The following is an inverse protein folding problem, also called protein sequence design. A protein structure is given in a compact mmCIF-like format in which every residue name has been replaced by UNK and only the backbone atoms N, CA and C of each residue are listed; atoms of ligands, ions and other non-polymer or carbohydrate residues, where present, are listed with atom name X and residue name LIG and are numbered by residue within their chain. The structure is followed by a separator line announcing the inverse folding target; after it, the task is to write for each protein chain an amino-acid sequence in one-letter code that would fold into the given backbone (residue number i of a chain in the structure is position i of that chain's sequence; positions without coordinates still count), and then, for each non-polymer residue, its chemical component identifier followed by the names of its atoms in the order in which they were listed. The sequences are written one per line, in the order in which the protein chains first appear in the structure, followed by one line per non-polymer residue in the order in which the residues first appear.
data_IF_935835521713
#
_entry.id   IF_935835521713
#
_cell.length_a   1.000
_cell.length_b   1.000
_cell.length_c   1.000
_cell.angle_alpha   90.00
_cell.angle_beta   90.00
_cell.angle_gamma   90.00
#
_symmetry.space_group_name_H-M   'P 1'
#
loop_
_entity.id
_entity.type
_entity.pdbx_description
1 polymer ?
#
# COMPACT_ATOMS: atom_id res chain seq x y z
N UNK A 1 1.38 20.91 -9.13
CA UNK A 1 0.69 19.89 -9.98
C UNK A 1 0.96 18.44 -9.91
N UNK A 2 1.88 17.77 -8.89
CA UNK A 2 2.70 16.71 -8.56
C UNK A 2 2.07 15.22 -8.16
N UNK A 3 1.76 16.20 -6.63
CA UNK A 3 1.12 15.12 -5.33
C UNK A 3 -0.35 14.33 -5.54
N UNK A 4 -1.05 15.47 -6.71
CA UNK A 4 -2.03 14.99 -6.82
C UNK A 4 -2.53 13.42 -7.89
N UNK A 5 -1.65 14.15 -9.10
CA UNK A 5 -1.86 12.85 -9.94
C UNK A 5 -1.09 11.71 -9.66
N UNK A 6 0.17 11.69 -8.23
CA UNK A 6 1.07 10.24 -7.71
C UNK A 6 -0.14 9.57 -6.82
N UNK A 7 -0.91 10.66 -6.36
CA UNK A 7 -2.09 9.84 -5.14
C UNK A 7 -2.90 8.82 -5.83
N UNK A 8 -3.30 9.35 -6.94
CA UNK A 8 -4.13 8.70 -7.69
C UNK A 8 -3.79 7.30 -8.18
N UNK A 9 -2.48 6.84 -8.51
CA UNK A 9 -1.75 6.26 -9.42
C UNK A 9 -1.32 5.47 -7.98
N UNK A 10 -1.06 5.65 -7.39
CA UNK A 10 -0.55 4.92 -6.05
C UNK A 10 -1.50 4.23 -5.19
N UNK A 11 -3.10 5.21 -5.11
CA UNK A 11 -4.10 4.38 -5.23
C UNK A 11 -4.69 3.30 -6.28
N UNK A 12 -4.88 3.44 -7.31
CA UNK A 12 -5.15 2.48 -8.21
C UNK A 12 -4.35 1.12 -8.16
N UNK A 13 -3.12 0.91 -7.74
CA UNK A 13 -1.63 0.31 -7.65
C UNK A 13 -2.24 -0.42 -6.37
N UNK A 14 -2.62 0.33 -5.44
CA UNK A 14 -2.96 -0.93 -4.00
C UNK A 14 -3.96 -1.66 -4.15
N UNK A 15 -5.32 -0.89 -4.76
CA UNK A 15 -6.08 -1.44 -5.31
C UNK A 15 -6.48 -2.61 -6.22
N UNK A 16 -5.55 -2.58 -7.52
CA UNK A 16 -5.06 -3.53 -8.17
C UNK A 16 -4.47 -4.77 -7.53
N UNK A 17 -3.59 -4.54 -7.02
CA UNK A 17 -2.70 -5.87 -6.31
C UNK A 17 -3.82 -6.62 -5.25
N UNK A 18 -4.46 -5.99 -4.89
CA UNK A 18 -5.68 -6.86 -4.33
C UNK A 18 -6.52 -7.63 -5.10
N UNK A 19 -6.91 -6.84 -6.13
CA UNK A 19 -8.26 -6.93 -6.87
C UNK A 19 -7.53 -8.78 -7.84
N UNK A 20 -6.33 -8.32 -8.26
CA UNK A 20 -5.50 -9.65 -8.92
C UNK A 20 -5.43 -10.87 -7.61
N UNK A 21 -5.12 -10.95 -6.27
CA UNK A 21 -5.54 -11.92 -5.71
C UNK A 21 -6.61 -12.95 -5.44
N UNK A 22 -7.97 -11.59 -5.20
CA UNK A 22 -9.55 -12.40 -5.50
C UNK A 22 -9.51 -13.05 -7.00
N UNK A 23 -9.49 -12.75 -8.18
CA UNK A 23 -10.02 -13.65 -9.25
C UNK A 23 -8.75 -14.85 -9.38
N UNK A 24 -7.50 -15.31 -8.42
CA UNK A 24 -7.16 -16.23 -8.19
C UNK A 24 -7.81 -17.75 -7.63
N UNK A 25 -8.31 -17.09 -6.71
CA UNK A 25 -9.30 -17.79 -5.68
C UNK A 25 -10.96 -17.99 -6.55
N UNK A 26 -11.14 -17.16 -6.90
CA UNK A 26 -13.10 -17.55 -7.80
C UNK A 26 -12.54 -18.35 -8.87
N UNK A 27 -11.56 -18.64 -9.75
CA UNK A 27 -11.53 -19.99 -10.42
C UNK A 27 -11.42 -21.45 -10.24
N UNK A 28 -11.90 -21.68 -9.12
CA UNK A 28 -11.59 -23.07 -8.36
C UNK A 28 -12.73 -23.58 -7.61
N UNK A 29 -14.19 -22.72 -8.26
CA UNK A 29 -15.40 -23.18 -7.57
C UNK A 29 -16.47 -23.09 -8.53
N UNK A 30 -16.20 -23.46 -9.99
CA UNK A 30 -16.91 -23.51 -11.05
C UNK A 30 -16.25 -24.70 -11.56
N UNK A 31 -17.35 -25.79 -11.52
CA UNK A 31 -17.43 -26.94 -12.61
C UNK A 31 -17.69 -28.36 -11.65
N UNK A 32 -19.16 -28.10 -11.13
CA UNK A 32 -19.76 -29.54 -10.98
C UNK A 32 -20.92 -29.70 -11.92
N UNK A 33 -21.35 -30.47 -12.78
CA UNK A 33 -22.64 -30.92 -13.39
C UNK A 33 -23.33 -32.17 -12.89
N UNK A 34 -24.57 -31.98 -12.66
CA UNK A 34 -24.93 -33.29 -11.90
C UNK A 34 -26.09 -33.19 -13.37
N UNK A 35 -26.20 -34.93 -13.23
CA UNK A 35 -27.37 -35.30 -13.63
C UNK A 35 -27.98 -35.43 -15.36
N UNK A 36 -27.39 -37.19 -16.04
CA UNK A 36 -28.62 -37.84 -16.61
C UNK A 36 -29.07 -37.01 -17.97
N UNK A 37 -28.59 -37.85 -18.98
CA UNK A 37 -30.03 -37.80 -19.97
C UNK A 37 -29.29 -38.87 -20.92
N UNK A 38 -30.45 -40.10 -21.38
CA UNK A 38 -29.93 -41.12 -22.32
C UNK A 38 -29.81 -40.27 -23.77
N UNK A 39 -29.08 -40.97 -24.26
CA UNK A 39 -29.15 -40.80 -26.22
C UNK A 39 -28.39 -41.63 -26.94
N UNK A 40 -28.25 -43.10 -27.11
CA UNK A 40 -27.43 -43.63 -28.65
C UNK A 40 -26.63 -43.40 -30.06
N UNK A 41 -25.87 -44.14 -29.47
CA UNK A 41 -24.47 -44.62 -30.51
C UNK A 41 -24.25 -43.62 -31.70
N UNK A 42 -22.92 -43.32 -32.65
CA UNK A 42 -22.47 -44.21 -33.56
C UNK A 42 -21.29 -43.88 -33.67
N UNK A 43 -20.23 -44.58 -34.22
CA UNK A 43 -18.67 -44.44 -34.14
C UNK A 43 -18.96 -43.35 -35.22
N UNK A 44 -17.55 -42.56 -35.59
CA UNK A 44 -16.62 -42.43 -36.70
C UNK A 44 -15.56 -41.54 -36.39
N UNK A 45 -14.61 -42.37 -36.43
CA UNK A 45 -13.51 -41.80 -37.70
C UNK A 45 -11.91 -40.71 -37.38
N UNK A 46 -10.96 -41.40 -37.29
CA UNK A 46 -9.97 -40.29 -37.24
C UNK A 46 -9.60 -39.53 -38.92
N UNK A 47 -9.71 -38.14 -38.78
CA UNK A 47 -9.16 -37.68 -40.55
C UNK A 47 -8.33 -36.70 -39.89
N UNK A 48 -7.21 -37.35 -40.43
CA UNK A 48 -5.71 -36.37 -40.70
C UNK A 48 -5.66 -35.85 -41.83
N UNK A 49 -5.34 -34.01 -42.13
CA UNK A 49 -5.33 -33.37 -43.20
C UNK A 49 -4.25 -32.35 -42.87
N UNK A 50 -3.43 -32.67 -42.55
CA UNK A 50 -2.13 -31.19 -42.77
C UNK A 50 -2.68 -30.36 -44.39
N UNK A 51 -2.38 -29.30 -43.83
CA UNK A 51 -2.21 -28.10 -45.05
C UNK A 51 -1.54 -27.29 -44.51
N UNK A 52 -0.23 -27.08 -45.47
CA UNK A 52 0.60 -25.28 -45.08
C UNK A 52 0.15 -24.18 -45.81
N UNK A 53 0.32 -23.24 -45.29
CA UNK A 53 0.03 -22.40 -45.48
C UNK A 53 0.73 -21.15 -45.25
N UNK A 54 1.54 -20.59 -45.55
CA UNK A 54 2.71 -18.95 -45.15
C UNK A 54 1.53 -18.10 -45.20
N UNK A 55 2.01 -17.29 -44.12
CA UNK A 55 1.58 -15.57 -44.45
C UNK A 55 1.96 -14.93 -43.36
N UNK A 56 2.84 -14.16 -44.26
CA UNK A 56 3.98 -13.45 -43.48
C UNK A 56 2.97 -12.26 -42.60
N UNK A 57 2.72 -11.94 -41.55
CA UNK A 57 3.01 -10.74 -40.69
C UNK A 57 3.60 -10.12 -40.60
N UNK A 58 3.33 -8.39 -40.37
CA UNK A 58 4.05 -7.33 -40.64
C UNK A 58 4.82 -7.18 -39.25
N UNK A 59 5.88 -6.60 -38.75
CA UNK A 59 6.54 -5.79 -37.95
C UNK A 59 5.44 -5.40 -37.43
N UNK A 60 4.65 -5.26 -36.94
CA UNK A 60 4.11 -4.26 -36.07
C UNK A 60 4.64 -3.90 -34.72
N UNK A 61 5.30 -2.94 -34.64
CA UNK A 61 6.01 -2.44 -33.44
C UNK A 61 4.82 -1.86 -32.51
N UNK A 62 4.91 -2.82 -31.78
CA UNK A 62 3.76 -3.60 -30.59
C UNK A 62 4.23 -2.62 -29.30
N UNK A 63 3.90 -1.22 -29.43
CA UNK A 63 4.05 -0.64 -28.17
C UNK A 63 3.39 -1.19 -27.24
N UNK A 64 4.16 -1.62 -26.33
CA UNK A 64 3.87 -2.88 -25.32
C UNK A 64 2.93 -1.89 -24.18
N UNK A 65 1.89 -1.88 -24.41
CA UNK A 65 1.16 -1.27 -23.56
C UNK A 65 1.19 -0.77 -21.92
N UNK A 66 2.47 0.36 -21.11
CA UNK A 66 2.93 -0.33 -19.75
C UNK A 66 1.67 -0.91 -18.98
N UNK A 67 2.15 -1.72 -18.43
CA UNK A 67 0.51 -1.66 -17.17
C UNK A 67 0.44 -1.02 -15.99
N UNK A 68 -0.40 -0.71 -15.57
CA UNK A 68 -0.34 0.33 -14.57
C UNK A 68 0.37 -0.13 -13.30
N UNK A 69 0.83 -1.55 -12.76
CA UNK A 69 2.30 -1.58 -11.90
C UNK A 69 3.59 -1.26 -12.41
N UNK A 70 3.44 -1.66 -13.75
CA UNK A 70 4.76 -1.27 -14.39
C UNK A 70 5.22 0.26 -14.27
N UNK A 71 4.10 1.25 -14.52
CA UNK A 71 4.66 2.33 -14.30
C UNK A 71 4.95 2.86 -13.04
N UNK A 72 4.22 2.56 -11.85
CA UNK A 72 4.12 2.78 -10.67
C UNK A 72 5.65 2.15 -9.87
N UNK A 73 5.80 1.05 -10.73
CA UNK A 73 7.31 0.51 -10.74
C UNK A 73 8.24 1.70 -10.51
N UNK A 74 7.75 2.18 -11.98
CA UNK A 74 8.77 3.06 -12.94
C UNK A 74 9.12 4.58 -11.93
N UNK A 75 7.73 4.75 -11.61
CA UNK A 75 7.76 6.13 -10.86
C UNK A 75 8.75 5.92 -9.25
N UNK A 76 9.11 4.93 -8.20
CA UNK A 76 9.64 3.94 -7.41
C UNK A 76 10.40 3.75 -7.72
N UNK A 77 11.01 3.54 -9.11
CA UNK A 77 12.11 2.99 -9.50
C UNK A 77 13.71 4.03 -8.82
N UNK A 78 13.80 5.36 -8.91
CA UNK A 78 14.49 6.22 -8.59
C UNK A 78 15.31 6.09 -7.64
N UNK A 79 13.80 5.27 -6.61
CA UNK A 79 14.03 5.10 -5.27
C UNK A 79 15.58 4.01 -4.46
N UNK A 80 16.33 3.45 -5.89
CA UNK A 80 16.92 2.07 -6.10
C UNK A 80 16.52 1.46 -5.04
N UNK A 81 15.56 1.43 -4.16
CA UNK A 81 15.33 0.39 -2.64
C UNK A 81 16.57 -1.00 -3.04
N UNK A 82 17.04 -1.17 -1.66
CA UNK A 82 17.65 -2.28 -1.97
C UNK A 82 16.87 -3.74 -1.81
N UNK A 83 16.97 -4.63 -2.56
CA UNK A 83 16.31 -5.96 -2.43
C UNK A 83 17.49 -6.71 -1.13
N UNK A 84 17.39 -6.69 -0.21
CA UNK A 84 18.40 -7.42 0.73
C UNK A 84 17.79 -8.44 0.82
N UNK A 85 18.68 -9.30 0.79
CA UNK A 85 18.38 -10.36 1.37
C UNK A 85 18.84 -10.83 2.56
N UNK A 86 19.53 -9.61 3.47
CA UNK A 86 19.18 -9.59 5.10
C UNK A 86 18.07 -9.72 5.76
N UNK A 87 17.20 -8.45 5.51
CA UNK A 87 15.57 -8.18 5.32
C UNK A 87 14.67 -9.67 4.94
N UNK A 88 15.19 -10.64 4.06
CA UNK A 88 14.14 -12.03 3.87
C UNK A 88 14.78 -12.91 5.09
N UNK A 89 16.29 -12.62 5.32
CA UNK A 89 16.44 -13.37 6.80
C UNK A 89 16.05 -13.12 7.95
N UNK A 90 15.48 -11.98 8.24
CA UNK A 90 15.05 -11.30 9.32
C UNK A 90 13.48 -11.03 9.38
N UNK A 91 13.10 -10.81 8.38
CA UNK A 91 11.33 -10.95 8.31
C UNK A 91 10.69 -12.34 7.95
N UNK A 92 11.76 -13.49 7.52
CA UNK A 92 11.23 -14.58 6.92
C UNK A 92 11.10 -14.10 5.82
N UNK A 93 10.15 -15.52 4.85
CA UNK A 93 9.54 -15.58 3.68
C UNK A 93 7.83 -15.52 4.52
N UNK A 94 7.76 -14.34 5.64
CA UNK A 94 6.40 -15.03 6.25
C UNK A 94 5.55 -13.74 5.77
N UNK A 95 4.89 -14.31 4.47
CA UNK A 95 3.66 -13.50 4.22
C UNK A 95 2.88 -12.84 5.25
N UNK A 96 3.30 -11.65 4.41
CA UNK A 96 2.23 -10.37 5.51
C UNK A 96 0.21 -10.61 4.71
N UNK A 97 -0.51 -10.72 5.54
CA UNK A 97 -1.80 -10.26 5.59
C UNK A 97 -2.05 -9.39 4.90
N UNK A 98 -2.73 -8.68 3.98
CA UNK A 98 -3.41 -7.26 3.09
C UNK A 98 -3.89 -6.98 4.47
N UNK A 99 -4.77 -7.59 5.19
CA UNK A 99 -5.82 -6.56 6.00
C UNK A 99 -5.70 -7.53 7.29
N UNK A 100 -6.09 -6.70 8.59
CA UNK A 100 -6.02 -6.75 9.81
C UNK A 100 -7.68 -6.47 10.64
N UNK A 101 -7.53 -7.07 11.59
CA UNK A 101 -8.67 -6.16 12.06
C UNK A 101 -8.12 -4.98 13.37
N UNK A 102 -8.16 -4.03 12.90
CA UNK A 102 -7.46 -3.20 13.39
C UNK A 102 -8.23 -3.32 15.75
N UNK A 103 -9.22 -3.52 16.14
CA UNK A 103 -10.26 -3.72 16.67
C UNK A 103 -9.75 -4.93 17.46
N UNK A 104 -8.56 -5.71 17.49
CA UNK A 104 -7.89 -6.44 18.18
C UNK A 104 -7.38 -5.95 19.24
N UNK A 105 -6.94 -6.76 20.27
CA UNK A 105 -6.19 -6.76 21.83
C UNK A 105 -5.10 -6.33 21.44
N UNK A 106 -4.60 -6.68 20.54
CA UNK A 106 -3.05 -6.31 20.23
C UNK A 106 -3.05 -5.03 19.87
N UNK A 107 -3.71 -4.13 19.39
CA UNK A 107 -3.79 -2.93 18.35
C UNK A 107 -4.62 -1.94 19.25
N UNK A 108 -4.50 -1.92 20.61
CA UNK A 108 -5.51 -1.17 21.66
C UNK A 108 -4.50 -0.27 22.34
N UNK A 109 -2.91 -0.65 22.48
CA UNK A 109 -1.99 -0.43 22.91
C UNK A 109 -1.90 0.98 21.85
N UNK A 110 -1.63 2.30 22.75
CA UNK A 110 -0.89 3.13 21.90
C UNK A 110 0.25 3.15 21.48
N UNK A 111 0.66 3.05 20.48
CA UNK A 111 2.28 3.76 20.33
C UNK A 111 3.03 3.95 21.22
N UNK A 112 4.54 4.24 21.51
CA UNK A 112 5.01 4.93 22.28
C UNK A 112 5.51 6.02 21.35
N UNK A 113 5.53 7.02 22.39
CA UNK A 113 5.90 8.64 21.65
C UNK A 113 6.82 8.38 21.63
N UNK A 114 8.01 8.88 20.19
CA UNK A 114 9.48 8.80 20.40
C UNK A 114 10.14 9.91 20.66
N UNK A 115 11.53 9.84 20.62
CA UNK A 115 12.19 11.40 21.01
C UNK A 115 12.33 12.14 19.91
N UNK A 116 11.48 13.04 19.47
CA UNK A 116 11.14 13.73 17.90
C UNK A 116 13.02 14.32 17.53
N UNK A 117 13.80 14.52 18.93
CA UNK A 117 15.15 14.90 18.77
C UNK A 117 16.01 14.00 18.44
N UNK A 118 16.10 12.74 18.50
CA UNK A 118 16.37 11.00 18.00
C UNK A 118 16.03 11.14 16.90
N UNK A 119 14.78 11.07 16.60
CA UNK A 119 14.15 10.85 15.18
C UNK A 119 14.58 12.04 14.22
N UNK A 120 14.10 12.93 14.12
CA UNK A 120 14.82 14.08 12.76
C UNK A 120 15.84 14.88 13.26
N UNK A 121 16.06 15.40 12.12
CA UNK A 121 17.91 16.18 12.09
C UNK A 121 17.38 17.61 12.87
N UNK A 122 15.74 17.79 12.94
CA UNK A 122 14.93 19.36 12.88
C UNK A 122 13.86 19.04 12.86
N UNK A 123 13.10 18.93 14.37
CA UNK A 123 11.86 18.25 14.25
C UNK A 123 10.93 19.34 14.69
N UNK A 124 11.41 20.59 14.81
CA UNK A 124 10.41 21.83 14.69
C UNK A 124 9.43 21.58 12.74
N UNK A 125 10.54 21.31 11.61
CA UNK A 125 9.79 21.70 10.71
C UNK A 125 8.19 21.18 10.69
N UNK A 126 7.42 21.51 9.33
CA UNK A 126 6.21 21.10 9.35
C UNK A 126 6.49 19.16 9.31
N UNK A 127 5.02 18.96 9.87
CA UNK A 127 4.65 17.56 9.65
C UNK A 127 3.73 16.97 8.82
N UNK A 128 4.53 15.93 8.12
CA UNK A 128 3.45 15.25 7.20
C UNK A 128 2.99 13.52 7.30
N UNK A 129 1.90 13.35 8.05
CA UNK A 129 1.33 11.83 8.48
C UNK A 129 0.97 11.45 7.30
N UNK A 130 1.24 9.68 6.99
CA UNK A 130 0.53 9.12 6.03
C UNK A 130 -0.09 7.56 7.02
N UNK A 131 -1.41 7.69 7.09
CA UNK A 131 -1.88 6.83 8.01
C UNK A 131 -2.38 6.08 6.73
N UNK A 132 -2.12 4.65 7.41
CA UNK A 132 -1.69 3.29 6.15
C UNK A 132 -0.64 3.15 5.03
N UNK A 133 0.05 3.83 5.90
CA UNK A 133 1.66 4.33 4.82
C UNK A 133 2.03 2.76 4.00
N UNK A 134 1.85 1.45 4.28
CA UNK A 134 1.91 0.35 3.71
C UNK A 134 3.72 0.20 3.37
N UNK A 135 3.71 0.04 2.12
CA UNK A 135 5.17 -0.33 2.10
C UNK A 135 5.98 0.62 2.08
N UNK A 136 5.65 2.28 2.54
CA UNK A 136 6.43 2.95 3.17
C UNK A 136 6.75 3.70 1.70
N UNK A 137 6.81 3.24 0.78
CA UNK A 137 7.67 3.87 -0.77
C UNK A 137 7.10 5.16 -1.12
N UNK A 138 5.72 5.53 -1.13
CA UNK A 138 5.29 6.81 -1.37
C UNK A 138 5.78 8.06 -0.26
N UNK A 139 5.92 7.80 0.89
CA UNK A 139 6.60 8.50 1.95
C UNK A 139 7.75 8.52 1.64
N UNK A 140 8.62 8.01 1.32
CA UNK A 140 10.14 7.77 1.15
C UNK A 140 10.33 8.88 -0.12
N UNK A 141 9.50 8.12 -1.17
CA UNK A 141 9.57 9.30 -2.37
C UNK A 141 9.13 10.26 -2.23
N UNK A 142 8.52 10.81 -1.08
CA UNK A 142 8.22 12.20 -0.91
C UNK A 142 9.05 12.68 -0.19
N UNK A 143 9.56 12.40 0.99
CA UNK A 143 10.98 13.01 1.81
C UNK A 143 12.01 12.80 1.24
N UNK A 144 12.40 12.04 0.36
CA UNK A 144 14.04 12.54 -0.71
C UNK A 144 13.74 13.29 -1.63
N UNK A 145 12.61 14.12 -1.84
CA UNK A 145 12.39 15.37 -2.59
C UNK A 145 12.21 16.38 -2.32
N UNK A 146 12.38 16.09 -0.83
CA UNK A 146 11.77 17.60 0.09
C UNK A 146 12.83 17.32 1.26
N UNK A 147 14.15 17.02 1.39
CA UNK A 147 15.44 16.88 2.54
C UNK A 147 14.81 17.52 3.61
N UNK A 148 14.50 19.08 3.18
CA UNK A 148 14.98 20.04 4.27
C UNK A 148 13.26 21.24 4.25
N UNK A 149 12.48 20.66 4.06
CA UNK A 149 11.14 21.69 3.95
C UNK A 149 10.05 20.86 4.49
N UNK A 150 10.40 19.49 5.26
CA UNK A 150 9.42 18.73 6.02
C UNK A 150 9.74 17.40 6.58
N UNK A 151 9.23 17.07 7.77
CA UNK A 151 9.15 15.92 8.73
C UNK A 151 8.15 15.17 7.80
N UNK A 152 8.46 13.65 7.90
CA UNK A 152 7.47 12.64 7.21
C UNK A 152 7.13 10.94 8.28
N UNK A 153 5.97 11.66 9.03
CA UNK A 153 5.59 10.35 9.67
C UNK A 153 5.16 9.12 9.03
N UNK A 154 5.16 7.87 8.92
CA UNK A 154 4.41 6.78 8.23
C UNK A 154 4.09 5.80 9.54
N UNK A 155 2.40 5.65 9.71
CA UNK A 155 1.84 5.19 10.22
C UNK A 155 0.91 3.42 9.75
N UNK A 156 1.81 2.73 10.43
CA UNK A 156 1.18 1.27 9.91
C UNK A 156 1.01 0.30 10.89
N UNK A 157 0.06 -0.22 10.52
CA UNK A 157 -0.35 -1.46 11.58
C UNK A 157 -0.07 -2.74 11.30
N UNK A 158 0.95 -2.91 10.36
CA UNK A 158 1.89 -4.17 9.86
C UNK A 158 2.86 -3.91 10.90
N UNK A 159 3.55 -4.62 11.30
CA UNK A 159 5.04 -4.15 11.94
C UNK A 159 6.16 -4.65 11.08
N UNK A 160 5.78 -6.01 10.30
CA UNK A 160 6.72 -6.52 9.13
C UNK A 160 6.62 -5.00 8.43
N UNK A 161 6.27 -4.59 7.59
CA UNK A 161 5.79 -3.25 6.55
C UNK A 161 7.01 -2.21 7.53
N UNK A 162 6.40 -1.64 8.70
CA UNK A 162 7.37 -0.81 9.63
C UNK A 162 8.89 -1.22 9.28
N UNK A 163 9.35 -2.40 9.68
CA UNK A 163 10.27 -2.88 9.97
C UNK A 163 11.04 -3.00 8.65
N UNK A 164 10.43 -3.34 7.60
CA UNK A 164 10.82 -2.66 5.82
C UNK A 164 11.03 -1.72 5.64
N UNK A 165 10.23 -0.75 5.78
CA UNK A 165 10.60 0.88 5.18
C UNK A 165 11.64 1.33 6.40
N UNK A 166 11.58 1.41 7.85
CA UNK A 166 13.21 1.89 8.59
C UNK A 166 14.06 0.94 7.99
N UNK A 167 13.70 -0.20 7.48
CA UNK A 167 15.62 -0.48 6.99
C UNK A 167 15.64 0.41 5.75
N UNK A 168 15.20 0.38 4.60
CA UNK A 168 15.04 1.37 3.67
C UNK A 168 15.54 2.89 3.90
N UNK A 169 14.67 3.55 4.87
CA UNK A 169 15.56 4.31 5.68
C UNK A 169 16.76 4.75 5.74
N UNK A 170 17.04 3.79 6.52
CA UNK A 170 18.75 3.52 7.20
C UNK A 170 19.68 3.46 5.42
N UNK A 171 18.87 2.41 4.63
CA UNK A 171 20.11 2.15 3.30
C UNK A 171 20.28 3.76 2.50
N UNK A 172 18.67 4.53 2.78
CA UNK A 172 18.97 5.88 2.06
C UNK A 172 19.86 7.01 2.85
N UNK A 173 19.93 6.51 4.41
CA UNK A 173 20.46 7.49 5.09
C UNK A 173 19.89 8.89 5.10
N UNK A 174 18.20 8.85 4.73
CA UNK A 174 17.20 10.07 5.59
C UNK A 174 17.01 10.13 6.80
N UNK A 175 17.08 11.53 7.28
CA UNK A 175 16.90 11.95 8.50
C UNK A 175 15.28 12.66 8.52
N UNK A 176 14.59 12.73 7.68
CA UNK A 176 13.15 13.38 7.71
C UNK A 176 12.27 12.82 7.50
N UNK A 177 12.17 11.12 7.75
CA UNK A 177 11.16 10.11 8.07
C UNK A 177 11.76 9.72 8.80
N UNK A 178 9.98 8.71 9.64
CA UNK A 178 10.11 7.90 10.07
C UNK A 178 8.97 6.98 10.44
N UNK A 179 9.10 5.44 10.61
CA UNK A 179 7.91 4.86 10.03
C UNK A 179 7.67 4.35 11.50
N UNK A 180 5.96 4.03 12.16
CA UNK A 180 6.11 3.53 13.52
C UNK A 180 4.72 2.50 13.35
N UNK A 181 4.66 1.15 14.37
CA UNK A 181 3.87 0.30 13.77
C UNK A 181 2.80 1.17 15.05
N UNK A 182 1.45 1.04 14.40
CA UNK A 182 0.47 2.00 15.68
C UNK A 182 -0.44 1.41 14.60
N UNK A 183 -1.83 1.39 15.34
CA UNK A 183 -2.84 2.21 15.14
C UNK A 183 -3.27 2.70 15.11
N UNK A 184 -3.65 3.75 13.84
CA UNK A 184 -3.55 5.60 13.97
C UNK A 184 -5.22 6.02 14.66
N UNK A 185 -5.94 4.93 14.83
CA UNK A 185 -7.07 5.55 15.73
C UNK A 185 -7.34 5.41 16.76
N UNK A 186 -6.31 4.83 17.76
CA UNK A 186 -5.69 4.67 18.69
C UNK A 186 -4.19 5.69 19.25
N UNK A 187 -3.73 6.00 18.07
CA UNK A 187 -2.23 6.55 18.39
C UNK A 187 -2.03 8.06 18.03
N UNK A 188 -2.53 7.99 16.93
CA UNK A 188 -2.52 9.60 15.97
C UNK A 188 -2.57 10.58 16.83
N UNK A 189 -3.66 11.00 17.95
CA UNK A 189 -3.13 12.01 18.88
C UNK A 189 -2.44 12.11 19.29
N UNK A 190 -1.89 11.45 20.44
CA UNK A 190 -1.15 11.68 21.39
C UNK A 190 0.46 11.76 20.55
N UNK A 191 0.60 11.04 19.65
CA UNK A 191 2.00 11.48 18.40
C UNK A 191 1.88 13.12 17.90
N UNK A 192 1.00 13.20 17.32
CA UNK A 192 0.66 14.66 16.71
C UNK A 192 0.75 15.65 17.94
N UNK A 193 0.34 15.63 18.70
CA UNK A 193 0.19 16.23 19.97
C UNK A 193 1.46 16.75 20.87
N UNK A 194 2.47 15.53 20.56
CA UNK A 194 3.74 15.52 21.53
C UNK A 194 4.66 16.01 20.29
N UNK A 195 4.39 16.15 19.19
CA UNK A 195 5.30 16.56 18.16
C UNK A 195 5.11 18.33 18.05
N UNK A 196 7.03 18.55 17.98
CA UNK A 196 6.93 20.03 18.15
C UNK A 196 6.95 20.80 17.34
N UNK A 197 6.92 20.69 16.04
CA UNK A 197 6.32 21.38 14.77
C UNK A 197 4.81 21.39 14.16
N UNK A 198 4.58 22.13 13.30
CA UNK A 198 3.13 22.27 12.96
C UNK A 198 2.77 21.00 11.96
N UNK A 199 1.29 20.46 12.24
CA UNK A 199 1.11 19.09 11.55
C UNK A 199 0.48 19.96 10.03
N UNK A 200 1.20 20.02 8.56
CA UNK A 200 0.61 20.48 7.67
C UNK A 200 -0.12 19.56 6.57
N UNK A 201 0.08 17.99 7.06
CA UNK A 201 -0.51 17.13 5.71
C UNK A 201 -1.11 16.04 6.82
N UNK A 202 -2.35 15.27 6.23
CA UNK A 202 -2.56 13.98 6.75
C UNK A 202 -2.97 13.20 5.56
N UNK A 203 -2.60 12.16 4.80
CA UNK A 203 -2.77 11.45 4.08
C UNK A 203 -3.56 9.96 4.31
N UNK A 204 -4.65 9.47 3.61
CA UNK A 204 -4.96 8.16 4.15
C UNK A 204 -5.06 7.39 2.80
N UNK A 205 -4.39 6.99 2.50
CA UNK A 205 -4.41 6.10 0.58
C UNK A 205 -4.76 5.25 1.19
N UNK A 206 -5.65 4.45 -0.04
CA UNK A 206 -6.52 3.61 -0.17
C UNK A 206 -6.51 2.63 1.43
N UNK A 207 -7.59 2.99 2.21
CA UNK A 207 -7.69 2.38 3.42
C UNK A 207 -8.39 1.24 2.92
N UNK A 208 -8.61 0.27 3.80
CA UNK A 208 -9.17 -0.92 3.61
C UNK A 208 -10.99 -0.75 3.82
N UNK A 209 -11.48 -1.29 2.37
CA UNK A 209 -13.42 -0.55 2.53
C UNK A 209 -14.14 -1.35 3.34
N UNK A 210 -13.52 -2.10 3.62
CA UNK A 210 -14.76 -3.25 4.62
C UNK A 210 -15.93 -3.27 4.12
N UNK A 211 -16.40 -3.80 3.40
CA UNK A 211 -17.97 -3.61 2.37
C UNK A 211 -18.91 -3.97 3.14
N UNK A 212 -18.17 -4.94 4.41
CA UNK A 212 -19.99 -5.89 4.68
C UNK A 212 -19.99 -4.67 6.29
N UNK A 213 -21.55 -4.96 6.09
CA UNK A 213 -21.67 -3.88 7.12
C UNK A 213 -21.22 -4.24 8.82
N UNK A 214 -21.04 -5.37 9.26
CA UNK A 214 -20.75 -6.15 10.59
C UNK A 214 -19.16 -5.06 10.58
N UNK A 215 -18.38 -5.26 9.32
CA UNK A 215 -16.62 -4.77 9.64
C UNK A 215 -17.00 -3.12 9.26
N UNK A 216 -17.44 -2.50 9.00
CA UNK A 216 -18.04 -0.75 9.22
C UNK A 216 -17.24 -0.07 10.28
N UNK A 217 -16.76 -0.69 11.71
CA UNK A 217 -16.29 -0.41 12.81
C UNK A 217 -14.43 -0.34 13.01
N UNK A 218 -14.71 -1.39 11.31
CA UNK A 218 -12.78 -1.53 11.39
C UNK A 218 -12.62 -0.37 10.43
N UNK A 219 -13.42 0.38 9.75
CA UNK A 219 -12.62 1.42 8.79
C UNK A 219 -12.14 2.74 9.79
N UNK A 220 -11.00 3.25 9.06
CA UNK A 220 -10.11 4.01 9.51
C UNK A 220 -10.30 5.20 9.74
N UNK A 221 -11.24 5.33 8.93
CA UNK A 221 -11.87 7.17 8.93
C UNK A 221 -13.19 6.91 9.57
N UNK A 222 -13.10 7.13 11.07
CA UNK A 222 -14.31 7.01 11.94
C UNK A 222 -14.07 8.27 12.33
N UNK A 223 -15.46 8.93 13.19
CA UNK A 223 -15.34 9.89 13.68
C UNK A 223 -14.11 10.69 14.64
N UNK A 224 -13.53 9.32 15.80
CA UNK A 224 -12.41 10.11 17.14
C UNK A 224 -11.01 10.62 16.01
N UNK A 225 -10.60 9.65 14.82
CA UNK A 225 -9.60 10.01 13.84
C UNK A 225 -9.79 11.36 13.14
N UNK A 226 -10.91 11.50 12.80
CA UNK A 226 -11.69 12.90 11.90
C UNK A 226 -10.97 13.93 12.96
N UNK A 227 -11.81 13.58 14.31
CA UNK A 227 -11.92 14.79 15.23
C UNK A 227 -10.79 14.99 15.68
N UNK A 228 -9.81 14.54 15.99
CA UNK A 228 -8.04 14.26 15.85
C UNK A 228 -7.71 15.13 14.85
N UNK A 229 -7.80 14.81 13.63
CA UNK A 229 -6.81 15.68 12.55
C UNK A 229 -7.51 16.96 12.67
N UNK A 230 -8.68 17.24 12.60
CA UNK A 230 -9.01 18.85 12.87
C UNK A 230 -8.35 19.51 14.11
N UNK A 231 -8.85 18.94 15.08
CA UNK A 231 -8.29 19.66 16.65
C UNK A 231 -6.56 19.96 16.30
N UNK A 232 -5.55 19.11 15.38
CA UNK A 232 -4.45 19.14 15.45
C UNK A 232 -3.80 20.14 13.59
N UNK A 233 -4.39 19.76 12.55
CA UNK A 233 -3.97 20.52 11.86
C UNK A 233 -3.67 21.73 11.69
N UNK A 234 -3.24 22.30 11.33
CA UNK A 234 -2.64 23.99 11.28
C UNK A 234 -3.61 24.58 10.03
N UNK A 235 -4.10 25.64 10.49
CA UNK A 235 -4.52 26.23 8.99
C UNK A 235 -3.72 26.31 7.90
N UNK A 236 -4.61 26.26 6.94
CA UNK A 236 -4.40 26.06 5.12
C UNK A 236 -3.19 24.73 5.46
N UNK A 237 -3.42 23.42 6.35
CA UNK A 237 -2.97 22.13 6.36
C UNK A 237 -3.72 21.25 5.00
N UNK A 238 -3.65 20.18 4.35
CA UNK A 238 -4.63 19.90 4.01
C UNK A 238 -4.78 17.74 4.13
N UNK A 239 -5.73 17.54 4.03
CA UNK A 239 -5.85 16.03 4.19
C UNK A 239 -6.26 15.67 2.40
N UNK A 240 -5.59 14.47 2.39
CA UNK A 240 -5.97 13.44 1.43
C UNK A 240 -6.61 12.34 1.26
N UNK A 241 -7.36 11.68 0.85
CA UNK A 241 -8.25 10.70 1.18
C UNK A 241 -9.00 10.06 -0.01
#
# INVERSE_FOLDING_TARGET
MGASHLCLHYCYYQSAAGFAAFHRTAKALISKPSSTFLCRRRHHHRCLYRNTASAASAACNTSKEIRSTDLVALEFAELNLPVSNKITGELGHARIRQHVNPLSSSFTVPAPIPDWSEVYKNPTLPLMVDIGSGSGRFLIWLARRNPDSGNYLGLEIRQKLVKRAEFWVQELALSNIHFLFANASVSFKQLVSSYPGPLMLVSILCPDPHFKKKHHKRRVVQKPLVDSIIDYLMPGGKVYF
#
